data_IF_903287352389
#
_entry.id   IF_903287352389
#
_cell.length_a   1.000
_cell.length_b   1.000
_cell.length_c   1.000
_cell.angle_alpha   90.00
_cell.angle_beta   90.00
_cell.angle_gamma   90.00
#
_symmetry.space_group_name_H-M   'P 1'
#
loop_
_entity.id
_entity.type
_entity.pdbx_description
1 polymer ?
#
# COMPACT_ATOMS: atom_id res chain seq x y z
N UNK A 1 2.13 -13.87 -16.63
CA UNK A 1 1.26 -14.64 -16.25
C UNK A 1 0.22 -12.93 -15.68
N UNK A 2 -0.77 -13.26 -16.53
CA UNK A 2 -2.06 -12.15 -15.83
C UNK A 2 -2.66 -12.54 -14.28
N UNK A 3 -2.64 -12.21 -13.52
CA UNK A 3 -2.68 -12.31 -11.91
C UNK A 3 -4.20 -12.23 -11.97
N UNK A 4 -5.17 -13.06 -11.65
CA UNK A 4 -6.60 -13.04 -11.37
C UNK A 4 -7.17 -11.99 -10.40
N UNK A 5 -8.24 -11.42 -10.36
CA UNK A 5 -8.58 -10.02 -9.60
C UNK A 5 -8.86 -10.50 -8.14
N UNK A 6 -8.81 -12.06 -8.01
CA UNK A 6 -8.69 -12.17 -5.85
C UNK A 6 -7.36 -12.29 -5.88
N UNK A 7 -6.49 -12.49 -6.30
CA UNK A 7 -4.96 -12.97 -6.59
C UNK A 7 -4.29 -11.32 -6.55
N UNK A 8 -4.75 -10.03 -7.30
CA UNK A 8 -4.70 -9.59 -6.90
C UNK A 8 -5.32 -8.30 -5.59
N UNK A 9 -6.44 -8.55 -5.43
CA UNK A 9 -6.66 -8.34 -4.32
C UNK A 9 -6.08 -8.79 -2.74
N UNK A 10 -5.73 -9.72 -3.17
CA UNK A 10 -5.33 -10.42 -1.88
C UNK A 10 -3.86 -9.72 -1.75
N UNK A 11 -3.05 -9.72 -2.70
CA UNK A 11 -1.73 -9.05 -3.09
C UNK A 11 -1.49 -7.96 -2.26
N UNK A 12 -2.64 -6.66 -2.58
CA UNK A 12 -3.59 -5.38 -2.34
C UNK A 12 -3.18 -5.88 -0.74
N UNK A 13 -3.72 -6.35 -0.40
CA UNK A 13 -4.14 -6.58 1.05
C UNK A 13 -2.78 -7.08 1.84
N UNK A 14 -2.32 -7.81 1.53
CA UNK A 14 -0.57 -8.35 1.80
C UNK A 14 0.05 -7.12 1.98
N UNK A 15 0.25 -6.13 0.93
CA UNK A 15 0.88 -4.80 0.81
C UNK A 15 0.85 -3.84 1.75
N UNK A 16 -0.45 -3.68 1.78
CA UNK A 16 -1.38 -2.80 2.89
C UNK A 16 -0.68 -3.45 4.33
N UNK A 17 -0.97 -4.57 4.84
CA UNK A 17 -0.63 -5.16 6.07
C UNK A 17 1.08 -5.07 6.48
N UNK A 18 1.88 -5.12 5.30
CA UNK A 18 3.22 -4.65 5.06
C UNK A 18 3.22 -3.32 5.67
N UNK A 19 2.57 -2.91 4.99
CA UNK A 19 3.35 -0.75 5.33
C UNK A 19 2.80 -1.04 6.63
N UNK A 20 1.40 -1.32 7.16
CA UNK A 20 1.42 -0.92 8.28
C UNK A 20 2.47 -1.15 9.39
N UNK A 21 3.04 -2.69 9.08
CA UNK A 21 3.51 -3.16 10.12
C UNK A 21 4.85 -2.63 10.47
N UNK A 22 5.60 -2.15 9.15
CA UNK A 22 6.58 -1.04 8.80
C UNK A 22 6.74 0.12 9.54
N UNK A 23 5.47 0.66 9.09
CA UNK A 23 5.59 2.09 9.92
C UNK A 23 5.43 2.06 11.40
N UNK A 24 4.05 0.97 11.75
CA UNK A 24 4.14 0.60 13.06
C UNK A 24 5.37 0.40 14.01
N UNK A 25 6.57 0.03 13.36
CA UNK A 25 7.90 -0.66 14.07
C UNK A 25 8.48 0.12 13.85
N UNK A 26 9.19 1.03 12.70
CA UNK A 26 9.87 2.04 11.95
C UNK A 26 9.35 3.02 12.46
N UNK A 27 8.46 3.60 11.99
CA UNK A 27 7.95 4.92 12.48
C UNK A 27 7.55 5.23 13.78
N UNK A 28 7.31 4.08 14.28
CA UNK A 28 7.27 4.69 16.04
C UNK A 28 8.06 4.40 16.80
N UNK A 29 9.18 3.01 16.19
CA UNK A 29 10.75 3.16 17.08
C UNK A 29 11.51 4.82 16.89
N UNK A 30 11.41 5.49 15.40
CA UNK A 30 11.83 6.63 15.35
C UNK A 30 11.48 7.60 15.89
N UNK A 31 9.95 7.73 15.88
CA UNK A 31 9.27 8.88 16.71
C UNK A 31 9.94 8.70 18.05
N UNK A 32 9.86 7.82 18.84
CA UNK A 32 10.44 7.53 20.12
C UNK A 32 11.59 8.42 20.28
N UNK A 33 12.91 7.80 19.45
CA UNK A 33 14.13 8.16 19.14
C UNK A 33 14.15 9.50 19.03
N UNK A 34 13.14 10.54 19.26
CA UNK A 34 13.23 11.51 18.16
C UNK A 34 13.46 11.75 16.87
N UNK A 35 14.54 11.05 15.91
CA UNK A 35 14.56 10.83 14.74
C UNK A 35 13.83 11.21 13.87
N UNK A 36 13.39 12.41 13.66
CA UNK A 36 12.61 13.27 12.81
C UNK A 36 12.60 12.55 11.20
N UNK A 37 13.70 12.46 10.86
CA UNK A 37 13.58 12.08 9.53
C UNK A 37 13.50 11.06 9.13
N UNK A 38 13.83 9.91 9.79
CA UNK A 38 13.69 8.61 9.70
C UNK A 38 11.97 8.31 9.69
N UNK A 39 11.38 9.32 10.85
CA UNK A 39 10.08 9.31 11.29
C UNK A 39 9.07 9.87 9.81
N UNK A 40 9.55 10.74 9.09
CA UNK A 40 8.99 11.48 8.04
C UNK A 40 8.68 10.47 7.34
N UNK A 41 10.47 9.34 6.83
CA UNK A 41 10.76 8.99 5.69
C UNK A 41 9.81 7.72 6.27
N UNK A 42 9.42 7.63 6.87
CA UNK A 42 8.63 6.08 7.71
C UNK A 42 7.06 6.52 6.53
N UNK A 43 6.83 7.77 6.77
CA UNK A 43 5.06 8.52 6.73
C UNK A 43 5.07 7.83 5.29
N UNK A 44 5.92 8.25 4.77
CA UNK A 44 6.59 9.00 3.20
C UNK A 44 6.27 7.23 2.66
N UNK A 45 7.08 6.08 2.82
CA UNK A 45 6.98 5.34 2.41
C UNK A 45 5.86 4.13 2.01
N UNK A 46 5.16 4.16 3.68
CA UNK A 46 3.71 3.80 4.03
C UNK A 46 2.88 4.88 2.78
N UNK A 47 2.77 5.99 2.92
CA UNK A 47 1.71 6.76 1.39
C UNK A 47 2.29 6.08 0.39
N UNK A 48 3.12 5.84 0.04
CA UNK A 48 3.43 4.96 -0.98
C UNK A 48 3.24 3.54 -1.44
N UNK A 49 3.17 2.84 -0.45
CA UNK A 49 3.09 1.44 -0.30
C UNK A 49 1.27 1.50 -0.60
N UNK A 50 0.72 2.47 -0.07
CA UNK A 50 -0.56 2.52 0.04
C UNK A 50 -1.15 2.81 -1.20
N UNK A 51 -0.64 3.84 -1.86
CA UNK A 51 -1.00 4.83 -3.32
C UNK A 51 -0.41 3.19 -4.23
N UNK A 52 0.96 2.25 -4.22
CA UNK A 52 0.51 0.95 -4.97
C UNK A 52 -0.10 0.11 -4.97
N UNK A 53 -0.87 0.12 -3.65
CA UNK A 53 -1.83 -1.20 -3.79
C UNK A 53 -3.29 -0.72 -4.55
N UNK A 54 -3.52 0.68 -4.32
CA UNK A 54 -4.76 1.37 -4.73
C UNK A 54 -4.39 1.49 -6.39
N UNK A 55 -3.53 1.87 -6.80
CA UNK A 55 -3.03 2.05 -7.94
C UNK A 55 -2.86 0.30 -8.73
N UNK A 56 -2.69 -0.72 -7.98
CA UNK A 56 -2.80 -1.85 -8.59
C UNK A 56 -4.11 -2.87 -8.83
N UNK A 57 -4.95 -1.94 -7.86
CA UNK A 57 -6.37 -2.59 -7.93
C UNK A 57 -7.52 -1.60 -8.94
N UNK A 58 -6.69 -0.55 -9.16
CA UNK A 58 -7.31 0.61 -10.25
C UNK A 58 -7.03 0.11 -11.70
N UNK A 59 -6.18 -0.37 -12.10
CA UNK A 59 -6.22 -0.58 -13.77
C UNK A 59 -6.59 -1.77 -14.16
N UNK A 60 -7.79 -2.36 -13.43
CA UNK A 60 -8.87 -2.84 -14.07
C UNK A 60 -10.39 -1.90 -13.75
N UNK A 61 -10.96 -1.62 -13.18
CA UNK A 61 -11.87 -0.92 -12.45
C UNK A 61 -12.92 0.00 -14.01
N UNK A 62 -11.86 0.37 -14.98
CA UNK A 62 -12.05 0.82 -15.79
C UNK A 62 -12.96 -0.12 -16.72
N UNK A 63 -12.54 -1.62 -16.84
CA UNK A 63 -12.61 -2.26 -17.53
C UNK A 63 -14.11 -3.39 -17.04
N UNK A 64 -14.41 -3.25 -16.04
CA UNK A 64 -15.44 -3.59 -15.42
C UNK A 64 -16.76 -2.65 -15.65
N UNK A 65 -16.53 -0.92 -15.63
CA UNK A 65 -17.72 0.25 -16.18
C UNK A 65 -17.81 -0.45 -17.71
N UNK A 66 -17.17 -1.11 -18.48
CA UNK A 66 -17.42 -0.90 -19.84
C UNK A 66 -18.05 -1.84 -20.22
N UNK A 67 -18.00 -2.79 -19.32
CA UNK A 67 -19.21 -4.08 -19.70
C UNK A 67 -20.55 -4.29 -18.95
N UNK A 68 -21.00 -3.01 -18.34
CA UNK A 68 -22.47 -2.57 -18.31
C UNK A 68 -23.30 -1.64 -19.07
N UNK A 69 -22.76 -0.86 -19.84
CA UNK A 69 -23.32 -0.51 -20.95
C UNK A 69 -23.78 -0.80 -22.05
#
# INVERSE_FOLDING_TARGET
>A
MQLNLDQRKHLASVVDKVAIAYFAVIGYTSYTQGNWLVFVHAILAFAIFEWFALWALSDRKDSEKKHVD
#
